data_IF_585817034758
#
_entry.id   IF_585817034758
#
_cell.length_a   1.000
_cell.length_b   1.000
_cell.length_c   1.000
_cell.angle_alpha   90.00
_cell.angle_beta   90.00
_cell.angle_gamma   90.00
#
_symmetry.space_group_name_H-M   'P 1'
#
loop_
_entity.id
_entity.type
_entity.pdbx_description
1 polymer ?
#
# COMPACT_ATOMS: atom_id res chain seq x y z
N UNK A 1 -31.36 -86.74 2.69
CA UNK A 1 -30.86 -85.84 3.71
C UNK A 1 -29.59 -85.58 3.38
N UNK A 2 -30.07 -84.37 2.38
CA UNK A 2 -28.81 -83.41 1.81
C UNK A 2 -28.82 -82.10 2.55
N UNK A 3 -28.39 -81.15 3.27
CA UNK A 3 -28.37 -79.76 3.46
C UNK A 3 -27.84 -79.07 1.87
N UNK A 4 -29.13 -78.10 1.64
CA UNK A 4 -28.57 -77.25 0.28
C UNK A 4 -28.41 -75.86 1.34
N UNK A 5 -27.03 -75.12 0.68
CA UNK A 5 -26.24 -74.11 1.58
C UNK A 5 -27.05 -72.86 0.36
N UNK A 6 -27.94 -71.72 0.39
CA UNK A 6 -27.75 -71.01 -1.03
C UNK A 6 -27.01 -69.73 0.06
N UNK A 7 -25.66 -69.72 -0.54
CA UNK A 7 -24.87 -68.88 -0.39
C UNK A 7 -25.70 -67.10 -0.94
N UNK A 8 -25.93 -66.42 -0.48
CA UNK A 8 -26.88 -64.98 -0.66
C UNK A 8 -25.32 -64.38 -0.58
N UNK A 9 -25.23 -63.99 -1.90
CA UNK A 9 -23.89 -62.89 -2.08
C UNK A 9 -24.65 -61.30 -2.39
N UNK A 10 -24.61 -60.69 -1.00
CA UNK A 10 -24.72 -59.48 -1.38
C UNK A 10 -24.19 -58.33 -1.82
N UNK A 11 -24.71 -57.80 -2.28
CA UNK A 11 -23.86 -56.89 -4.14
C UNK A 11 -23.85 -55.67 -3.09
N UNK A 12 -22.76 -55.10 -2.01
CA UNK A 12 -22.60 -54.06 -1.77
C UNK A 12 -22.13 -52.82 -2.64
N UNK A 13 -22.95 -52.27 -3.09
CA UNK A 13 -22.59 -51.11 -4.69
C UNK A 13 -21.94 -49.61 -2.93
N UNK A 14 -21.25 -49.70 -3.18
CA UNK A 14 -20.38 -48.40 -2.57
C UNK A 14 -20.85 -47.46 -3.64
N UNK A 15 -21.67 -46.10 -3.07
CA UNK A 15 -22.00 -45.15 -3.70
C UNK A 15 -20.91 -43.96 -3.36
N UNK A 16 -19.81 -44.20 -4.02
CA UNK A 16 -19.01 -42.93 -3.93
C UNK A 16 -19.45 -41.46 -4.30
N UNK A 17 -19.99 -40.89 -3.16
CA UNK A 17 -20.96 -39.30 -3.14
C UNK A 17 -19.14 -38.79 -3.22
N UNK A 18 -18.81 -38.50 -4.15
CA UNK A 18 -17.59 -37.22 -4.12
C UNK A 18 -18.41 -36.33 -3.45
N UNK A 19 -17.63 -35.95 -2.53
CA UNK A 19 -18.33 -34.53 -2.03
C UNK A 19 -16.70 -33.16 -2.66
N UNK A 20 -17.14 -33.08 -4.10
CA UNK A 20 -16.30 -32.05 -4.69
C UNK A 20 -16.57 -30.98 -3.41
N UNK A 21 -14.81 -30.71 -2.71
CA UNK A 21 -14.57 -29.67 -2.02
C UNK A 21 -14.98 -27.98 -2.99
N UNK A 22 -16.11 -27.44 -2.79
CA UNK A 22 -16.53 -26.58 -3.36
C UNK A 22 -15.89 -25.17 -2.17
N UNK A 23 -14.64 -25.21 -2.67
CA UNK A 23 -13.76 -23.97 -2.05
C UNK A 23 -14.14 -22.63 -2.01
N UNK A 24 -15.16 -22.62 -1.17
CA UNK A 24 -15.86 -21.02 -1.09
C UNK A 24 -14.72 -19.95 -1.05
N UNK A 25 -14.59 -19.44 -2.50
CA UNK A 25 -13.35 -18.46 -2.00
C UNK A 25 -14.64 -16.89 -1.38
N UNK A 26 -14.06 -16.87 -0.35
CA UNK A 26 -14.67 -15.67 0.33
C UNK A 26 -13.92 -14.78 -0.42
N UNK A 27 -14.36 -14.05 -0.98
CA UNK A 27 -14.40 -12.78 -1.49
C UNK A 27 -14.08 -11.64 -0.12
N UNK A 28 -13.02 -11.25 0.09
CA UNK A 28 -13.48 -10.46 1.26
C UNK A 28 -13.80 -8.98 0.77
N UNK A 29 -14.47 -8.56 1.71
CA UNK A 29 -15.08 -7.22 1.54
C UNK A 29 -14.49 -6.40 2.03
N UNK A 30 -15.15 -5.58 1.03
CA UNK A 30 -13.89 -3.92 0.96
C UNK A 30 -13.20 -3.79 2.39
N UNK A 31 -14.80 -3.18 3.76
CA UNK A 31 -14.47 -3.18 4.53
C UNK A 31 -13.22 -4.31 5.56
N UNK A 32 -13.49 -5.52 5.39
CA UNK A 32 -12.57 -6.35 5.93
C UNK A 32 -11.21 -6.44 5.06
N UNK A 33 -11.33 -5.98 4.26
CA UNK A 33 -9.57 -5.31 3.41
C UNK A 33 -8.99 -4.25 4.35
N UNK A 34 -9.86 -3.42 4.41
CA UNK A 34 -9.57 -2.12 5.04
C UNK A 34 -9.10 -2.61 6.36
N UNK A 35 -9.56 -3.23 6.93
CA UNK A 35 -9.40 -3.25 8.58
C UNK A 35 -7.92 -4.17 8.55
N UNK A 36 -7.81 -5.16 7.88
CA UNK A 36 -6.93 -6.19 7.61
C UNK A 36 -5.64 -5.15 7.39
N UNK A 37 -5.07 -4.32 6.35
CA UNK A 37 -4.36 -3.66 6.16
C UNK A 37 -3.51 -2.47 7.30
N UNK A 38 -5.18 -2.02 7.67
CA UNK A 38 -4.74 -1.11 8.59
C UNK A 38 -4.20 -1.84 10.57
N UNK A 39 -4.95 -2.91 10.40
CA UNK A 39 -4.01 -3.95 11.82
C UNK A 39 -2.86 -3.95 11.47
N UNK A 40 -2.71 -4.71 10.12
CA UNK A 40 -0.72 -4.93 9.77
C UNK A 40 -0.09 -3.78 9.71
N UNK A 41 -0.51 -2.44 9.25
CA UNK A 41 0.38 -1.35 9.49
C UNK A 41 0.29 -0.78 11.08
N UNK A 42 -0.55 -1.27 12.18
CA UNK A 42 0.02 -1.12 13.05
C UNK A 42 0.79 -1.84 14.00
N UNK A 43 1.59 -2.65 13.65
CA UNK A 43 2.83 -3.47 14.19
C UNK A 43 4.08 -2.82 14.01
N UNK A 44 4.08 -1.95 12.99
CA UNK A 44 4.95 -1.45 11.89
C UNK A 44 5.31 0.01 13.14
N UNK A 45 6.96 0.02 13.32
CA UNK A 45 7.20 0.97 13.99
C UNK A 45 8.32 1.57 13.74
N UNK A 46 9.04 0.63 12.66
CA UNK A 46 10.18 1.19 11.75
C UNK A 46 9.50 0.69 10.60
N UNK A 47 10.34 1.39 9.26
CA UNK A 47 10.87 0.70 8.41
C UNK A 47 11.95 1.43 7.33
N UNK A 48 12.37 0.64 6.92
CA UNK A 48 13.50 0.91 5.69
C UNK A 48 13.17 0.13 4.46
N UNK A 49 13.20 0.90 2.79
CA UNK A 49 12.68 0.02 1.80
C UNK A 49 13.68 1.03 1.01
N UNK A 50 13.64 0.16 -0.50
CA UNK A 50 14.10 1.13 -1.63
C UNK A 50 12.50 1.38 -2.64
N UNK A 51 12.35 2.83 -3.02
CA UNK A 51 12.00 3.33 -3.84
C UNK A 51 12.13 3.77 -4.86
N UNK A 52 11.75 3.44 -6.27
CA UNK A 52 11.32 3.59 -7.71
C UNK A 52 10.39 4.36 -7.77
N UNK A 53 10.57 5.58 -8.37
CA UNK A 53 9.79 6.67 -8.74
C UNK A 53 9.74 7.07 -10.02
N UNK A 54 8.61 6.96 -10.76
CA UNK A 54 8.53 7.14 -12.11
C UNK A 54 7.36 8.75 -11.91
N UNK A 55 7.80 10.32 -12.27
CA UNK A 55 7.25 11.20 -12.21
C UNK A 55 6.83 11.87 -14.06
N UNK A 56 5.67 11.43 -14.26
CA UNK A 56 5.52 12.19 -15.19
C UNK A 56 4.97 14.04 -15.19
N UNK A 57 5.22 14.72 -16.24
CA UNK A 57 4.85 16.23 -15.74
C UNK A 57 4.20 16.24 -17.62
N UNK A 58 3.32 17.00 -17.60
CA UNK A 58 2.19 17.77 -18.93
C UNK A 58 3.68 18.03 -19.40
N UNK A 59 3.43 18.05 -21.07
CA UNK A 59 4.15 18.61 -21.54
C UNK A 59 5.88 18.28 -22.22
N UNK A 60 6.26 17.51 -21.08
CA UNK A 60 7.49 16.83 -21.30
C UNK A 60 7.44 14.97 -21.66
N UNK A 61 7.94 15.12 -22.62
CA UNK A 61 7.83 13.37 -23.67
C UNK A 61 7.98 12.39 -22.77
N UNK A 62 9.33 12.50 -22.23
CA UNK A 62 9.55 11.19 -20.69
C UNK A 62 9.66 11.57 -19.72
N UNK A 63 9.51 10.22 -18.98
CA UNK A 63 9.38 10.61 -17.69
C UNK A 63 10.13 11.10 -16.61
N UNK A 64 10.09 11.33 -15.63
CA UNK A 64 11.68 11.81 -14.85
C UNK A 64 11.38 10.45 -14.14
N UNK A 65 12.63 9.45 -13.64
CA UNK A 65 12.70 8.68 -12.67
C UNK A 65 14.07 8.98 -11.86
N UNK A 66 13.56 8.69 -10.35
CA UNK A 66 14.39 8.67 -9.19
C UNK A 66 14.43 7.45 -8.53
N UNK A 67 15.63 6.85 -8.12
CA UNK A 67 15.66 6.08 -7.08
C UNK A 67 16.46 6.13 -5.92
N UNK A 68 16.29 5.18 -4.99
CA UNK A 68 16.79 5.50 -3.33
C UNK A 68 16.14 4.94 -2.49
N UNK A 69 16.22 5.60 -1.24
CA UNK A 69 15.54 4.69 -0.02
C UNK A 69 14.42 5.62 0.80
N UNK A 70 13.46 5.32 1.34
CA UNK A 70 12.98 5.19 2.69
C UNK A 70 13.13 4.48 3.80
N UNK A 71 13.06 5.79 4.76
CA UNK A 71 12.93 5.22 6.13
C UNK A 71 12.03 6.38 7.26
N UNK A 72 10.76 5.07 7.88
CA UNK A 72 9.54 5.75 8.22
C UNK A 72 10.12 5.28 9.86
N UNK A 73 9.91 6.09 10.38
CA UNK A 73 9.92 5.82 12.77
C UNK A 73 8.77 6.44 13.07
N UNK A 74 7.60 5.20 13.57
CA UNK A 74 6.69 5.85 14.20
C UNK A 74 6.59 6.80 15.54
N UNK A 75 6.14 8.15 15.42
CA UNK A 75 4.90 8.33 15.55
C UNK A 75 4.92 8.99 14.01
N UNK A 76 5.93 9.87 13.83
CA UNK A 76 6.02 10.93 12.82
C UNK A 76 7.11 11.43 12.20
N UNK A 77 8.30 10.25 12.29
CA UNK A 77 9.74 10.69 11.51
C UNK A 77 9.64 9.99 9.94
N UNK A 78 10.28 10.40 8.64
CA UNK A 78 9.88 10.06 7.55
C UNK A 78 11.76 10.48 7.22
N UNK A 79 12.45 9.71 6.26
CA UNK A 79 13.03 10.14 5.08
C UNK A 79 13.02 9.89 3.93
N UNK A 80 12.84 10.31 2.81
CA UNK A 80 12.92 10.12 1.17
C UNK A 80 14.75 10.53 1.63
N UNK A 81 15.45 9.50 0.67
CA UNK A 81 17.00 9.62 0.24
C UNK A 81 17.13 9.38 -1.41
N UNK A 82 17.01 10.21 -2.48
CA UNK A 82 16.91 10.07 -3.67
C UNK A 82 18.70 10.09 -4.00
N UNK A 83 19.16 8.71 -4.86
CA UNK A 83 20.73 8.99 -5.14
C UNK A 83 20.91 8.63 -6.37
N UNK A 84 19.79 8.60 -7.26
CA UNK A 84 19.41 8.60 -8.53
C UNK A 84 18.87 9.52 -9.01
N UNK A 85 18.54 10.32 -10.54
CA UNK A 85 20.10 10.59 -11.04
C UNK A 85 21.01 11.60 -10.43
N UNK A 86 20.10 12.26 -9.43
CA UNK A 86 20.80 13.38 -8.21
C UNK A 86 20.42 13.08 -6.86
N UNK A 87 21.01 12.91 -6.44
CA UNK A 87 21.65 12.91 -4.89
C UNK A 87 20.63 14.12 -4.07
N UNK A 88 19.58 13.65 -3.39
CA UNK A 88 18.16 14.16 -2.57
C UNK A 88 17.60 14.14 -1.82
N UNK A 89 17.87 14.93 -0.27
CA UNK A 89 16.92 14.10 0.70
C UNK A 89 15.65 15.18 1.50
N UNK A 90 15.15 13.87 1.99
CA UNK A 90 13.78 15.02 2.51
C UNK A 90 13.54 14.40 3.88
N UNK A 91 14.29 15.17 5.30
CA UNK A 91 13.69 14.81 6.60
C UNK A 91 12.01 15.45 6.63
N UNK A 92 11.35 14.53 7.94
CA UNK A 92 10.26 15.07 8.57
C UNK A 92 10.15 14.49 9.54
N UNK A 93 10.43 15.13 10.63
CA UNK A 93 9.93 15.09 12.04
C UNK A 93 8.57 16.05 12.92
N UNK A 94 8.12 15.50 12.77
CA UNK A 94 6.62 16.11 13.21
C UNK A 94 6.22 16.91 12.22
N UNK A 95 6.20 18.51 12.57
CA UNK A 95 6.11 19.26 11.96
C UNK A 95 7.45 20.19 11.02
N UNK A 96 8.57 19.53 11.72
CA UNK A 96 9.71 19.94 10.70
C UNK A 96 10.14 19.13 9.32
N UNK A 97 9.88 20.17 8.48
CA UNK A 97 10.99 19.36 7.33
C UNK A 97 11.95 20.10 6.93
N UNK A 98 13.05 19.10 6.39
CA UNK A 98 14.45 19.56 5.82
C UNK A 98 14.24 18.68 5.28
N UNK A 99 14.90 20.00 3.83
CA UNK A 99 15.12 19.49 2.56
C UNK A 99 16.51 19.85 1.78
N UNK A 100 17.48 18.72 1.17
CA UNK A 100 18.29 18.82 0.89
C UNK A 100 19.90 18.88 1.74
N UNK A 101 20.98 19.90 1.99
CA UNK A 101 21.54 20.11 3.33
C UNK A 101 20.88 21.35 4.01
N UNK A 102 19.64 22.38 3.40
CA UNK A 102 19.02 23.43 4.37
C UNK A 102 17.91 22.76 4.72
N UNK A 103 17.56 23.88 5.85
CA UNK A 103 16.02 23.88 5.97
C UNK A 103 15.64 24.68 4.51
N UNK A 104 14.15 23.50 4.92
CA UNK A 104 13.18 24.30 3.50
C UNK A 104 12.45 25.56 3.70
N UNK A 105 12.09 26.35 2.54
CA UNK A 105 11.62 27.83 3.12
C UNK A 105 9.90 26.99 3.43
N UNK A 106 9.30 27.86 3.85
CA UNK A 106 8.28 27.94 5.16
C UNK A 106 7.65 27.64 3.79
N UNK A 107 7.46 28.11 2.89
CA UNK A 107 6.05 27.52 2.16
C UNK A 107 6.28 26.65 1.18
N UNK A 108 7.23 26.13 0.75
CA UNK A 108 7.60 24.71 0.45
C UNK A 108 7.70 23.99 1.54
N UNK A 109 8.19 24.22 2.50
CA UNK A 109 7.47 23.25 3.87
C UNK A 109 6.25 22.26 4.03
N UNK A 110 5.52 24.11 4.13
CA UNK A 110 3.90 23.15 4.30
C UNK A 110 3.67 22.00 3.27
N UNK A 111 3.54 22.86 1.45
CA UNK A 111 3.54 21.56 0.79
C UNK A 111 3.83 20.37 1.12
N UNK A 112 5.21 20.35 1.48
CA UNK A 112 6.10 18.95 1.55
C UNK A 112 5.37 18.41 3.15
N UNK A 113 4.78 19.28 3.85
CA UNK A 113 4.52 18.38 4.98
C UNK A 113 2.92 17.83 4.89
N UNK A 114 2.09 18.47 3.65
CA UNK A 114 0.99 17.89 3.11
C UNK A 114 1.15 16.64 2.53
N UNK A 115 2.15 16.66 1.50
CA UNK A 115 2.80 15.14 0.91
C UNK A 115 3.18 14.08 1.89
N UNK A 116 3.94 14.69 2.70
CA UNK A 116 4.59 13.55 3.88
C UNK A 116 3.48 13.16 4.83
N UNK A 117 2.58 13.72 5.24
CA UNK A 117 1.50 13.50 6.08
C UNK A 117 0.47 12.50 5.66
N UNK A 118 0.59 12.95 3.92
CA UNK A 118 -0.07 11.64 2.81
C UNK A 118 0.47 10.59 2.86
N UNK A 119 1.92 10.64 2.73
CA UNK A 119 2.76 9.21 2.58
C UNK A 119 2.12 8.70 3.95
N UNK A 120 2.84 8.86 5.28
CA UNK A 120 2.74 8.47 5.92
C UNK A 120 1.50 7.98 6.70
N UNK A 121 -0.12 8.39 5.94
CA UNK A 121 -1.20 8.03 6.05
C UNK A 121 -1.65 6.85 5.24
N UNK A 122 -0.71 6.99 4.00
CA UNK A 122 -0.98 5.85 3.38
C UNK A 122 0.35 4.62 3.78
N UNK A 123 0.88 4.61 4.65
CA UNK A 123 1.42 3.35 5.05
C UNK A 123 1.15 2.83 6.24
N UNK A 124 0.65 4.11 6.71
CA UNK A 124 -0.34 3.66 8.30
C UNK A 124 -1.81 2.84 7.75
N UNK A 125 -2.33 2.41 6.47
CA UNK A 125 -3.64 2.76 6.59
C UNK A 125 -4.45 3.46 6.73
N UNK A 126 -4.44 4.66 7.86
CA UNK A 126 -5.41 5.62 8.41
C UNK A 126 -6.08 6.48 6.80
N UNK A 127 -5.31 6.52 6.09
CA UNK A 127 -5.97 7.29 5.07
C UNK A 127 -7.06 6.30 4.14
N UNK A 128 -7.13 4.92 4.64
CA UNK A 128 -8.25 4.16 4.16
C UNK A 128 -9.63 4.30 4.86
N UNK A 129 -9.51 5.30 6.37
CA UNK A 129 -10.11 5.03 7.12
C UNK A 129 -11.24 6.79 6.58
N UNK A 130 -10.10 7.44 6.09
CA UNK A 130 -10.20 9.18 6.53
C UNK A 130 -11.49 9.54 5.67
N UNK A 131 -12.77 9.21 5.54
CA UNK A 131 -13.80 9.25 5.21
C UNK A 131 -14.29 11.09 4.74
N UNK A 132 -13.79 11.87 5.78
CA UNK A 132 -13.89 13.67 5.83
C UNK A 132 -12.86 13.74 4.08
N UNK A 133 -11.71 12.89 4.23
CA UNK A 133 -10.74 13.43 3.05
C UNK A 133 -11.19 12.92 2.10
N UNK A 134 -11.42 11.57 1.99
CA UNK A 134 -11.26 10.66 0.72
C UNK A 134 -12.93 9.97 0.49
N UNK A 135 -13.43 10.02 -0.29
CA UNK A 135 -13.84 8.25 -0.69
C UNK A 135 -12.82 7.21 -1.29
N UNK A 136 -13.05 6.40 -0.25
CA UNK A 136 -12.18 4.94 -1.09
C UNK A 136 -12.56 3.78 -1.12
N UNK A 137 -12.29 3.01 -2.05
CA UNK A 137 -12.58 1.81 -2.42
C UNK A 137 -11.16 0.90 -2.76
N UNK A 138 -11.95 -0.41 -2.37
CA UNK A 138 -10.65 -0.92 -1.88
C UNK A 138 -11.11 -2.38 -2.79
N UNK A 139 -10.35 -3.05 -3.85
CA UNK A 139 -10.57 -4.27 -4.62
C UNK A 139 -9.64 -5.01 -4.37
N UNK A 140 -9.78 -6.25 -4.98
CA UNK A 140 -8.91 -7.22 -4.51
C UNK A 140 -8.51 -7.91 -6.18
N UNK A 141 -7.15 -7.51 -6.91
CA UNK A 141 -6.91 -7.47 -8.31
C UNK A 141 -6.30 -8.84 -8.24
N UNK A 142 -5.95 -9.68 -7.76
CA UNK A 142 -5.34 -11.09 -7.98
C UNK A 142 -4.01 -10.32 -7.39
N UNK A 143 -3.01 -9.97 -8.20
CA UNK A 143 -1.73 -9.48 -7.74
C UNK A 143 -1.61 -7.90 -7.04
N UNK A 144 -2.77 -7.66 -6.80
CA UNK A 144 -1.93 -6.52 -4.89
C UNK A 144 -4.24 -6.12 -4.91
N UNK A 145 -4.34 -5.75 -3.76
CA UNK A 145 -5.25 -5.23 -2.97
C UNK A 145 -5.50 -3.91 -3.51
N UNK A 146 -6.42 -3.11 -4.59
CA UNK A 146 -5.85 -1.71 -4.93
C UNK A 146 -7.23 -0.64 -3.98
N UNK A 147 -6.42 -0.19 -3.59
CA UNK A 147 -7.24 0.87 -2.92
C UNK A 147 -7.17 2.27 -3.73
N UNK A 148 -8.39 2.81 -4.03
CA UNK A 148 -8.79 3.95 -5.21
C UNK A 148 -8.99 5.25 -3.75
N UNK A 149 -8.59 6.31 -3.83
CA UNK A 149 -8.95 7.23 -3.26
C UNK A 149 -9.21 8.24 -3.72
N UNK A 150 -10.35 9.14 -4.00
CA UNK A 150 -10.97 9.88 -4.04
C UNK A 150 -11.47 10.76 -3.79
N UNK A 151 -10.33 12.05 -3.77
CA UNK A 151 -10.33 13.28 -2.62
C UNK A 151 -11.81 13.86 -3.06
N UNK A 152 -12.45 14.43 -2.00
CA UNK A 152 -13.44 14.83 -1.54
C UNK A 152 -13.72 16.48 -0.67
N UNK A 153 -12.25 16.56 0.07
CA UNK A 153 -12.16 17.81 0.61
C UNK A 153 -11.53 18.74 -0.28
N UNK A 154 -11.93 20.00 -0.60
CA UNK A 154 -11.75 21.39 -1.17
C UNK A 154 -9.89 21.33 -1.37
N UNK A 155 -9.42 21.37 -0.35
CA UNK A 155 -7.95 21.24 -0.36
C UNK A 155 -7.00 20.16 -1.51
N UNK A 156 -7.42 19.05 -0.96
CA UNK A 156 -7.16 17.82 -1.64
C UNK A 156 -7.48 17.50 -3.07
N UNK A 157 -8.82 18.20 -3.34
CA UNK A 157 -9.13 18.20 -5.00
C UNK A 157 -8.09 19.47 -5.86
N UNK A 158 -8.12 19.90 -5.23
CA UNK A 158 -6.80 21.14 -5.91
C UNK A 158 -5.30 20.48 -6.04
N UNK A 159 -4.95 19.52 -5.20
CA UNK A 159 -3.95 18.81 -5.23
C UNK A 159 -3.79 17.53 -6.24
N UNK A 160 -5.17 16.66 -6.37
CA UNK A 160 -5.24 15.60 -6.58
C UNK A 160 -6.48 14.87 -7.31
N UNK A 161 -6.44 14.68 -8.65
CA UNK A 161 -7.65 13.98 -9.12
C UNK A 161 -7.94 12.59 -8.41
N UNK A 162 -7.02 11.58 -8.13
CA UNK A 162 -6.91 10.78 -7.95
C UNK A 162 -5.61 9.74 -6.72
N UNK A 163 -5.77 9.02 -5.80
CA UNK A 163 -4.60 8.17 -5.40
C UNK A 163 -5.08 6.52 -5.54
N UNK A 164 -3.83 6.01 -5.85
CA UNK A 164 -4.00 4.86 -5.63
C UNK A 164 -3.08 3.71 -5.01
N UNK A 165 -3.36 2.83 -4.18
CA UNK A 165 -2.14 2.22 -3.27
C UNK A 165 -2.70 0.97 -3.99
N UNK A 166 -1.27 0.36 -3.89
CA UNK A 166 -0.92 -1.22 -4.42
C UNK A 166 -0.74 -1.95 -2.63
N UNK A 167 -1.44 -3.06 -2.37
CA UNK A 167 -0.98 -3.48 -1.28
C UNK A 167 -0.60 -5.05 -1.49
N UNK A 168 0.36 -5.67 -0.92
CA UNK A 168 0.61 -6.92 -1.59
C UNK A 168 -0.48 -7.80 -0.55
N UNK A 169 -0.97 -8.86 -1.56
CA UNK A 169 -1.99 -9.60 -0.85
C UNK A 169 -1.46 -10.50 0.35
N UNK A 170 -0.11 -10.26 0.60
CA UNK A 170 0.29 -11.60 1.62
C UNK A 170 1.07 -11.22 2.76
N UNK A 171 1.42 -10.01 2.71
CA UNK A 171 2.14 -9.23 3.81
C UNK A 171 1.64 -7.79 4.38
N UNK A 172 -0.11 -7.71 3.08
CA UNK A 172 -0.45 -6.40 3.55
C UNK A 172 0.60 -4.66 3.41
N UNK A 173 1.64 -5.39 3.15
CA UNK A 173 2.26 -3.95 2.79
C UNK A 173 2.04 -3.10 1.93
N UNK A 174 2.27 -1.91 2.12
CA UNK A 174 2.24 -1.12 0.69
C UNK A 174 3.22 -1.29 -0.13
N UNK A 175 2.90 -1.55 -1.20
CA UNK A 175 3.89 -1.56 -2.48
C UNK A 175 4.06 -0.64 -3.62
N UNK A 176 3.01 -0.19 -3.44
CA UNK A 176 2.52 1.34 -4.83
C UNK A 176 2.22 2.07 -4.20
N UNK A 177 2.61 3.21 -4.80
CA UNK A 177 1.70 4.72 -4.91
C UNK A 177 1.46 5.52 -5.78
N UNK A 178 0.63 5.67 -6.25
CA UNK A 178 0.33 6.06 -7.35
C UNK A 178 -0.85 7.97 -7.31
N UNK A 179 0.22 8.63 -7.49
CA UNK A 179 -0.73 9.66 -7.37
C UNK A 179 -1.29 10.38 -8.76
N UNK A 180 -2.45 10.93 -9.37
CA UNK A 180 -2.45 11.93 -10.11
C UNK A 180 -2.75 12.76 -9.82
N UNK A 181 -2.17 13.66 -10.46
CA UNK A 181 -2.21 15.38 -9.89
C UNK A 181 -3.38 16.20 -10.55
N UNK A 182 -3.56 16.67 -9.85
CA UNK A 182 -4.94 18.11 -10.42
C UNK A 182 -4.33 18.68 -11.87
N UNK A 183 -3.00 19.29 -11.76
CA UNK A 183 -2.26 19.73 -12.97
C UNK A 183 -2.44 18.78 -14.05
N UNK A 184 -2.81 17.37 -14.25
CA UNK A 184 -2.23 16.25 -15.08
C UNK A 184 -1.27 15.65 -15.38
N UNK A 185 -0.33 15.84 -14.57
CA UNK A 185 0.75 15.30 -14.18
C UNK A 185 0.22 13.80 -12.87
N UNK A 186 1.67 12.69 -13.31
CA UNK A 186 1.36 11.59 -12.35
C UNK A 186 2.83 11.54 -11.47
N UNK A 187 2.61 10.75 -10.40
CA UNK A 187 3.71 10.15 -9.77
C UNK A 187 3.36 8.94 -9.35
N UNK A 188 3.87 7.92 -10.02
CA UNK A 188 4.59 6.76 -9.25
C UNK A 188 5.66 6.20 -7.96
N UNK A 189 5.02 5.53 -7.24
CA UNK A 189 6.03 5.23 -6.40
C UNK A 189 6.39 3.48 -6.01
N UNK A 190 7.21 2.93 -6.70
CA UNK A 190 7.17 1.42 -6.68
C UNK A 190 7.98 1.37 -5.28
N UNK A 191 7.67 0.27 -4.07
CA UNK A 191 8.46 0.20 -2.45
C UNK A 191 9.16 -1.55 -2.77
N UNK A 192 10.17 -1.24 -2.54
CA UNK A 192 10.48 -2.84 -2.85
C UNK A 192 11.88 -3.02 -1.52
N UNK A 193 12.24 -4.27 -1.09
CA UNK A 193 13.53 -4.93 -0.35
C UNK A 193 12.87 -3.64 0.92
N UNK A 194 11.60 -4.02 1.58
CA UNK A 194 11.21 -3.70 3.10
C UNK A 194 11.77 -4.58 4.16
N UNK A 195 11.94 -3.57 4.54
CA UNK A 195 12.16 -4.49 6.28
C UNK A 195 11.71 -3.66 7.27
N UNK A 196 11.19 -4.31 8.16
CA UNK A 196 10.60 -3.78 9.22
C UNK A 196 11.23 -4.28 10.93
N UNK A 197 10.43 -3.25 11.28
CA UNK A 197 10.91 -2.61 12.31
C UNK A 197 12.39 -2.88 13.88
N UNK A 198 13.32 -2.63 12.12
CA UNK A 198 14.91 -2.41 12.43
C UNK A 198 15.04 -1.14 13.41
N UNK A 199 16.50 -0.68 14.07
CA UNK A 199 16.82 0.14 14.64
C UNK A 199 17.52 1.15 13.31
N UNK A 200 16.58 2.16 12.48
CA UNK A 200 17.61 2.85 11.36
C UNK A 200 17.26 4.48 12.19
N UNK A 201 17.82 4.48 13.43
CA UNK A 201 17.95 5.56 13.88
C UNK A 201 19.13 6.59 13.90
N UNK A 202 20.16 5.86 13.58
CA UNK A 202 21.63 6.71 12.94
C UNK A 202 21.52 6.70 11.31
N UNK A 203 20.44 5.97 10.68
CA UNK A 203 20.16 6.12 9.07
C UNK A 203 19.37 7.43 8.43
N UNK A 204 18.61 7.26 9.62
CA UNK A 204 17.32 8.89 9.66
C UNK A 204 17.84 10.17 9.28
#
# INVERSE_FOLDING_TARGET
MKRIFVIVTGLILLLAVGVGAVTLNLHQTEGEMIEIIVKASQDINSMKCDIAQTRRIPLMDEPQKSSGTMIYIKPSRFSLNYTDPFEWKLKVDGDNVMMGTDSADVEAGRLFKGISSMILGCMSGEMLKDKRTFRVSVTDVGAEWKAILIPVRRDMKKMFNQIELGFDPQTRLLKRLLMDDAGGGSTEILISNVRLNGDYEAEW
#
